data_IF_508278065775
#
_entry.id   IF_508278065775
#
_cell.length_a   1.000
_cell.length_b   1.000
_cell.length_c   1.000
_cell.angle_alpha   90.00
_cell.angle_beta   90.00
_cell.angle_gamma   90.00
#
_symmetry.space_group_name_H-M   'P 1'
#
loop_
_entity.id
_entity.type
_entity.pdbx_description
1 polymer ?
#
# COMPACT_ATOMS: atom_id res chain seq x y z
N UNK A 1 -9.59 -4.52 -17.09
CA UNK A 1 -8.31 -5.64 -16.80
C UNK A 1 -7.66 -4.48 -15.53
N UNK A 2 -7.68 -5.23 -14.24
CA UNK A 2 -7.50 -4.90 -13.11
C UNK A 2 -5.86 -5.24 -12.53
N UNK A 3 -5.82 -3.85 -11.82
CA UNK A 3 -4.25 -3.09 -11.28
C UNK A 3 -4.22 -4.01 -10.12
N UNK A 4 -3.52 -4.58 -9.55
CA UNK A 4 -3.81 -4.82 -8.08
C UNK A 4 -2.66 -4.25 -7.27
N UNK A 5 -2.99 -3.80 -6.43
CA UNK A 5 -1.92 -3.55 -4.90
C UNK A 5 -1.81 -4.64 -4.10
N UNK A 6 -0.59 -5.19 -4.04
CA UNK A 6 -0.23 -6.22 -3.72
C UNK A 6 0.68 -6.26 -2.26
N UNK A 7 0.16 -6.19 -0.89
CA UNK A 7 1.10 -6.12 0.20
C UNK A 7 1.68 -7.48 0.65
N UNK A 8 3.27 -7.21 0.84
CA UNK A 8 4.52 -8.25 0.71
C UNK A 8 4.68 -8.48 1.97
N UNK A 9 3.27 -9.38 2.90
CA UNK A 9 3.67 -9.89 4.27
C UNK A 9 5.30 -10.69 4.39
N UNK A 10 5.84 -11.02 3.48
CA UNK A 10 7.35 -11.60 3.84
C UNK A 10 8.21 -10.37 4.21
N UNK A 11 8.54 -9.22 3.29
CA UNK A 11 8.98 -8.06 3.42
C UNK A 11 8.77 -7.37 4.25
N UNK A 12 7.32 -7.27 4.95
CA UNK A 12 7.29 -6.71 6.02
C UNK A 12 7.56 -7.79 7.36
N UNK A 13 8.03 -8.68 6.55
CA UNK A 13 8.36 -9.55 8.48
C UNK A 13 9.96 -9.48 8.59
N UNK A 14 10.69 -9.68 7.32
CA UNK A 14 12.03 -9.04 6.76
C UNK A 14 12.48 -7.84 7.91
N UNK A 15 11.84 -6.90 7.74
CA UNK A 15 11.67 -5.81 7.71
C UNK A 15 12.29 -5.37 8.85
N UNK A 16 11.23 -6.78 9.95
CA UNK A 16 10.88 -6.19 11.38
C UNK A 16 11.87 -6.68 11.74
N UNK A 17 13.17 -7.51 10.92
CA UNK A 17 14.25 -7.90 11.37
C UNK A 17 15.40 -6.94 10.83
N UNK A 18 15.28 -5.70 10.42
CA UNK A 18 16.12 -5.15 9.97
C UNK A 18 16.80 -4.98 8.77
N UNK A 19 15.76 -5.91 7.57
CA UNK A 19 15.86 -5.54 6.54
C UNK A 19 15.39 -4.29 5.65
N UNK A 20 15.33 -3.85 4.60
CA UNK A 20 14.87 -2.48 3.80
C UNK A 20 14.47 -2.76 2.62
N UNK A 21 13.49 -3.64 2.69
CA UNK A 21 12.96 -4.15 0.75
C UNK A 21 11.60 -3.48 1.06
N UNK A 22 11.02 -3.17 -0.47
CA UNK A 22 9.95 -2.35 -0.98
C UNK A 22 8.30 -3.56 -0.59
N UNK A 23 7.66 -2.78 0.14
CA UNK A 23 6.34 -3.56 0.86
C UNK A 23 5.04 -3.65 -0.30
N UNK A 24 5.53 -2.75 -0.94
CA UNK A 24 4.04 -2.51 -1.61
C UNK A 24 4.78 -2.77 -3.31
N UNK A 25 3.83 -3.78 -3.89
CA UNK A 25 4.04 -4.10 -5.58
C UNK A 25 2.74 -3.58 -6.15
N UNK A 26 2.33 -2.60 -6.57
CA UNK A 26 1.46 -2.72 -7.95
C UNK A 26 1.24 -3.29 -9.11
N UNK A 27 0.71 -4.22 -9.16
CA UNK A 27 0.61 -5.16 -10.28
C UNK A 27 -0.21 -4.82 -11.18
N UNK A 28 0.43 -4.71 -12.75
CA UNK A 28 -0.76 -5.10 -13.81
C UNK A 28 -0.29 -6.31 -14.66
N UNK A 29 -1.33 -6.21 -15.77
CA UNK A 29 -0.64 -7.31 -16.67
C UNK A 29 0.68 -6.78 -17.63
N UNK A 30 1.56 -5.65 -17.36
CA UNK A 30 2.34 -4.84 -18.17
C UNK A 30 4.24 -5.12 -16.84
N UNK A 31 3.51 -4.90 -16.12
CA UNK A 31 5.02 -4.60 -15.25
C UNK A 31 4.35 -4.82 -13.76
N UNK A 32 5.63 -4.84 -12.78
CA UNK A 32 5.54 -5.19 -11.32
C UNK A 32 6.03 -3.94 -10.88
N UNK A 33 5.70 -2.64 -10.07
CA UNK A 33 6.05 -1.72 -9.79
C UNK A 33 6.40 -1.45 -8.52
N UNK A 34 7.36 -1.42 -7.70
CA UNK A 34 8.01 -1.97 -6.17
C UNK A 34 7.95 -0.30 -5.57
N UNK A 35 7.59 -0.25 -4.26
CA UNK A 35 7.28 1.15 -3.77
C UNK A 35 6.74 0.75 -2.09
N UNK A 36 7.18 1.69 -1.16
CA UNK A 36 6.94 1.81 -0.34
C UNK A 36 5.34 2.83 0.01
N UNK A 37 4.98 3.42 -0.85
CA UNK A 37 4.05 4.00 -1.40
C UNK A 37 3.01 3.99 -2.40
N UNK A 38 2.12 4.23 -2.43
CA UNK A 38 1.29 3.98 -4.19
C UNK A 38 -0.04 4.92 -3.95
N UNK A 39 -0.66 5.05 -4.81
CA UNK A 39 -1.82 6.71 -4.73
C UNK A 39 -2.49 5.42 -6.24
N UNK A 40 -4.04 5.13 -5.89
CA UNK A 40 -5.18 5.40 -6.74
C UNK A 40 -5.47 6.64 -7.41
N UNK A 41 -5.47 7.12 -8.49
CA UNK A 41 -5.45 8.86 -9.06
C UNK A 41 -6.79 8.60 -9.88
N UNK A 42 -7.71 9.60 -9.69
CA UNK A 42 -8.48 9.66 -11.19
C UNK A 42 -7.91 9.86 -12.35
N UNK A 43 -8.44 11.04 -13.27
CA UNK A 43 -8.06 11.00 -14.47
C UNK A 43 -7.07 12.26 -14.57
N UNK A 44 -7.53 13.29 -13.30
CA UNK A 44 -6.75 14.68 -13.54
C UNK A 44 -5.28 14.49 -12.72
N UNK A 45 -5.11 12.96 -12.19
CA UNK A 45 -4.15 12.50 -11.13
C UNK A 45 -3.97 12.66 -9.72
N UNK A 46 -5.28 13.35 -9.21
CA UNK A 46 -5.24 13.44 -7.87
C UNK A 46 -5.35 12.33 -7.08
N UNK A 47 -5.33 11.80 -6.11
CA UNK A 47 -5.20 10.56 -5.55
C UNK A 47 -6.56 10.51 -4.76
N UNK A 48 -7.11 9.34 -5.12
CA UNK A 48 -8.28 8.86 -4.44
C UNK A 48 -8.54 7.86 -3.32
N UNK A 49 -7.16 7.24 -3.32
CA UNK A 49 -6.64 6.03 -2.54
C UNK A 49 -5.61 6.15 -2.26
N UNK A 50 -4.81 6.21 -0.59
CA UNK A 50 -3.42 6.10 -0.80
C UNK A 50 -3.42 5.28 0.17
N UNK A 51 -1.96 4.33 -0.49
CA UNK A 51 -1.74 2.68 0.56
C UNK A 51 -0.08 3.14 1.04
N UNK A 52 0.40 3.60 2.27
CA UNK A 52 1.39 3.43 2.49
C UNK A 52 1.83 2.31 3.72
N UNK A 53 3.23 2.07 3.55
CA UNK A 53 4.00 1.65 4.10
C UNK A 53 5.20 2.57 5.05
N UNK A 54 4.80 2.20 6.24
CA UNK A 54 5.50 3.13 7.36
C UNK A 54 5.85 2.74 8.56
N UNK A 55 7.01 1.45 8.45
CA UNK A 55 7.59 0.89 9.86
C UNK A 55 7.95 1.84 10.85
N UNK A 56 8.09 2.77 10.92
CA UNK A 56 8.78 4.02 11.49
C UNK A 56 7.77 4.77 12.58
N UNK A 57 6.96 5.46 12.26
CA UNK A 57 5.80 5.64 12.33
C UNK A 57 4.47 5.01 11.91
N UNK A 58 3.93 3.87 12.86
CA UNK A 58 2.79 2.99 12.65
C UNK A 58 1.65 3.52 12.79
N UNK A 59 0.63 3.44 12.57
CA UNK A 59 -0.61 4.24 13.18
C UNK A 59 -0.85 3.24 14.57
N UNK A 60 -1.62 4.16 15.56
CA UNK A 60 -1.90 3.75 16.73
C UNK A 60 -2.07 2.56 17.64
N UNK A 61 -2.62 1.76 16.40
CA UNK A 61 -3.05 0.23 16.81
C UNK A 61 -1.69 -0.65 16.19
N UNK A 62 -0.81 0.04 15.86
CA UNK A 62 0.71 -0.71 15.45
C UNK A 62 0.44 -1.09 14.19
N UNK A 63 -0.62 -0.69 13.04
CA UNK A 63 -0.33 -1.43 11.52
C UNK A 63 0.42 -0.06 10.79
N UNK A 64 1.62 -1.41 10.33
CA UNK A 64 2.51 -0.35 9.85
C UNK A 64 2.49 -0.39 8.14
N UNK A 65 1.17 -1.01 7.75
CA UNK A 65 0.67 -0.66 6.18
C UNK A 65 -0.78 -0.30 6.60
N UNK A 66 -0.92 0.65 5.96
CA UNK A 66 -2.49 0.78 6.18
C UNK A 66 -3.33 1.36 4.56
N UNK A 67 -4.39 1.90 4.29
CA UNK A 67 -5.03 2.41 3.44
C UNK A 67 -5.63 3.33 3.87
N UNK A 68 -5.47 4.90 3.07
CA UNK A 68 -6.54 5.93 3.81
C UNK A 68 -7.07 6.55 2.23
N UNK A 69 -7.98 7.26 2.80
CA UNK A 69 -9.04 8.13 1.76
C UNK A 69 -9.77 8.81 2.36
N UNK A 70 -10.03 9.85 1.66
CA UNK A 70 -11.33 11.06 2.29
C UNK A 70 -12.73 10.68 1.86
N UNK A 71 -12.78 9.78 1.16
CA UNK A 71 -14.10 9.17 0.71
C UNK A 71 -14.85 8.06 1.18
N UNK A 72 -16.33 8.36 1.22
CA UNK A 72 -16.82 7.07 1.82
C UNK A 72 -16.14 5.31 1.61
N UNK A 73 -16.16 4.68 2.46
CA UNK A 73 -15.72 3.55 2.86
C UNK A 73 -17.12 2.50 3.00
N UNK A 74 -17.60 1.90 2.71
CA UNK A 74 -18.56 0.60 3.41
C UNK A 74 -18.49 -0.92 2.93
N UNK A 75 -18.36 -1.37 4.65
CA UNK A 75 -18.37 -2.66 4.30
C UNK A 75 -19.04 -3.18 3.65
N UNK A 76 -19.02 -4.64 2.48
CA UNK A 76 -19.74 -5.23 2.45
C UNK A 76 -19.54 -7.00 2.92
N UNK A 77 -20.54 -7.71 3.45
CA UNK A 77 -21.09 -8.34 3.54
C UNK A 77 -21.26 -9.59 2.67
#
# INVERSE_FOLDING_TARGET
MKTRIHVNQHNIKANAKGAELPVITVKDYKQNRKSNHAAVVDSEGKPLVSVYYCPDNPLPCGAKVWIETELEVVTVG
#
